data_IF_502131292288
#
_entry.id   IF_502131292288
#
_cell.length_a   1.000
_cell.length_b   1.000
_cell.length_c   1.000
_cell.angle_alpha   90.00
_cell.angle_beta   90.00
_cell.angle_gamma   90.00
#
_symmetry.space_group_name_H-M   'P 1'
#
loop_
_entity.id
_entity.type
_entity.pdbx_description
1 polymer ?
#
# COMPACT_ATOMS: atom_id res chain seq x y z
N UNK A 1 -32.32 -3.02 18.81
CA UNK A 1 -30.67 -3.32 19.07
C UNK A 1 -30.36 -4.20 18.12
N UNK A 2 -29.85 -3.62 16.85
CA UNK A 2 -29.45 -4.87 15.65
C UNK A 2 -27.76 -4.71 16.56
N UNK A 3 -27.31 -6.36 17.02
CA UNK A 3 -25.68 -6.23 17.28
C UNK A 3 -25.19 -7.09 16.09
N UNK A 4 -24.68 -6.10 15.38
CA UNK A 4 -23.36 -6.57 14.63
C UNK A 4 -22.91 -7.53 15.23
N UNK A 5 -22.67 -8.76 14.24
CA UNK A 5 -21.97 -9.34 14.63
C UNK A 5 -20.64 -9.01 14.62
N UNK A 6 -19.42 -9.85 15.26
CA UNK A 6 -18.31 -9.23 15.49
C UNK A 6 -17.42 -10.26 13.57
N UNK A 7 -16.88 -10.01 12.87
CA UNK A 7 -15.79 -10.43 11.92
C UNK A 7 -15.62 -11.53 12.32
N UNK A 8 -14.94 -12.07 12.86
CA UNK A 8 -14.13 -13.15 13.60
C UNK A 8 -15.33 -14.25 13.75
N UNK A 9 -16.89 -14.08 14.52
CA UNK A 9 -17.59 -15.17 14.56
C UNK A 9 -18.42 -15.24 12.94
N UNK A 10 -18.78 -14.11 12.23
CA UNK A 10 -19.22 -14.15 11.19
C UNK A 10 -18.28 -14.98 10.12
N UNK A 11 -17.18 -15.00 10.16
CA UNK A 11 -16.32 -15.34 9.33
C UNK A 11 -16.11 -17.21 9.50
N UNK A 12 -16.13 -17.32 10.90
CA UNK A 12 -16.30 -18.73 10.90
C UNK A 12 -17.67 -19.51 11.26
N UNK A 13 -18.81 -18.96 11.54
CA UNK A 13 -20.16 -19.39 11.54
C UNK A 13 -19.80 -19.28 9.94
N UNK A 14 -19.91 -18.93 8.90
CA UNK A 14 -19.94 -19.22 7.29
C UNK A 14 -19.17 -20.08 7.41
N UNK A 15 -18.19 -20.44 7.20
CA UNK A 15 -17.12 -21.62 7.08
C UNK A 15 -17.16 -22.71 7.35
N UNK A 16 -17.49 -22.88 8.53
CA UNK A 16 -17.66 -23.89 9.64
C UNK A 16 -18.77 -25.07 9.43
N UNK A 17 -19.94 -24.59 8.33
CA UNK A 17 -20.93 -25.65 7.94
C UNK A 17 -20.35 -26.83 6.33
N UNK A 18 -19.65 -25.55 5.99
CA UNK A 18 -19.02 -26.59 4.60
C UNK A 18 -17.66 -27.31 4.70
N UNK A 19 -17.27 -27.70 6.07
CA UNK A 19 -15.92 -28.44 6.63
C UNK A 19 -16.00 -29.50 7.50
N UNK A 20 -15.74 -31.13 7.61
CA UNK A 20 -15.48 -31.22 8.60
C UNK A 20 -14.54 -31.74 9.26
N UNK A 21 -14.72 -30.63 10.41
CA UNK A 21 -13.38 -31.25 10.89
C UNK A 21 -13.03 -32.65 11.97
N UNK A 22 -13.72 -33.16 11.49
CA UNK A 22 -13.57 -34.84 11.98
C UNK A 22 -12.23 -35.57 10.83
N UNK A 23 -12.64 -34.99 9.66
CA UNK A 23 -11.75 -35.67 8.44
C UNK A 23 -10.22 -34.17 8.58
N UNK A 24 -9.02 -35.93 8.39
CA UNK A 24 -8.01 -34.41 8.31
C UNK A 24 -8.58 -33.23 6.89
N UNK A 25 -8.72 -34.17 6.00
CA UNK A 25 -9.27 -33.44 4.40
C UNK A 25 -10.09 -32.28 4.86
N UNK A 26 -11.03 -32.19 5.77
CA UNK A 26 -11.99 -31.00 5.86
C UNK A 26 -11.08 -30.01 6.97
N UNK A 27 -10.41 -30.36 8.08
CA UNK A 27 -9.28 -29.48 8.34
C UNK A 27 -8.64 -28.62 7.65
N UNK A 28 -8.16 -29.60 6.17
CA UNK A 28 -7.30 -28.84 5.06
C UNK A 28 -8.12 -27.67 4.14
N UNK A 29 -9.34 -28.06 3.90
CA UNK A 29 -10.71 -27.60 2.94
C UNK A 29 -10.67 -26.06 4.14
N UNK A 30 -10.95 -26.08 4.85
CA UNK A 30 -11.08 -25.04 6.18
C UNK A 30 -9.74 -24.33 6.08
N UNK A 31 -8.85 -24.54 6.18
CA UNK A 31 -7.39 -23.72 6.50
C UNK A 31 -7.53 -22.84 4.76
N UNK A 32 -7.61 -23.77 3.79
CA UNK A 32 -7.73 -23.52 2.25
C UNK A 32 -8.67 -22.25 1.83
N UNK A 33 -9.82 -21.83 2.90
CA UNK A 33 -10.65 -21.06 2.59
C UNK A 33 -10.96 -20.17 3.17
N UNK A 34 -10.11 -19.99 4.64
CA UNK A 34 -10.18 -19.17 5.56
C UNK A 34 -8.79 -18.31 5.41
N UNK A 35 -7.78 -19.15 5.07
CA UNK A 35 -6.00 -18.12 5.16
C UNK A 35 -6.12 -17.28 4.03
N UNK A 36 -6.76 -17.03 3.11
CA UNK A 36 -7.00 -16.21 1.84
C UNK A 36 -7.67 -15.08 2.19
N UNK A 37 -9.07 -15.52 3.06
CA UNK A 37 -9.55 -13.91 3.86
C UNK A 37 -9.02 -13.61 5.13
N UNK A 38 -8.07 -14.20 5.88
CA UNK A 38 -7.59 -14.24 6.80
C UNK A 38 -6.53 -12.77 6.45
N UNK A 39 -5.71 -12.93 5.21
CA UNK A 39 -4.67 -11.97 4.47
C UNK A 39 -4.88 -10.88 4.13
N UNK A 40 -6.60 -11.32 3.52
CA UNK A 40 -6.71 -9.47 3.32
C UNK A 40 -7.08 -8.63 4.30
N UNK A 41 -7.41 -9.06 5.48
CA UNK A 41 -7.64 -8.18 7.04
C UNK A 41 -6.40 -7.18 6.78
N UNK A 42 -6.79 -5.69 6.71
CA UNK A 42 -5.39 -4.73 7.12
C UNK A 42 -5.14 -4.63 8.46
N UNK A 43 -5.81 -5.19 9.42
CA UNK A 43 -5.52 -5.00 10.62
C UNK A 43 -4.43 -6.02 11.34
N UNK A 44 -3.04 -5.54 11.69
CA UNK A 44 -1.88 -6.80 12.58
C UNK A 44 -2.92 -7.18 13.62
N UNK A 45 -3.41 -6.36 14.58
CA UNK A 45 -3.68 -7.09 15.71
C UNK A 45 -4.76 -8.27 15.42
N UNK A 46 -5.87 -7.63 14.66
CA UNK A 46 -6.98 -8.41 14.20
C UNK A 46 -6.65 -9.44 12.78
N UNK A 47 -6.03 -10.13 12.62
CA UNK A 47 -5.14 -10.61 11.69
C UNK A 47 -4.46 -11.47 12.42
N UNK A 48 -3.70 -11.48 13.31
CA UNK A 48 -3.40 -12.41 14.13
C UNK A 48 -4.04 -13.49 15.23
N UNK A 49 -5.06 -12.76 15.65
CA UNK A 49 -6.40 -12.80 16.08
C UNK A 49 -6.91 -14.10 15.47
N UNK A 50 -7.27 -14.04 14.09
CA UNK A 50 -8.07 -14.70 13.06
C UNK A 50 -7.07 -15.81 13.24
N UNK A 51 -6.50 -15.18 12.70
CA UNK A 51 -5.53 -16.71 12.88
C UNK A 51 -4.92 -17.54 14.07
N UNK A 52 -4.45 -17.45 15.52
CA UNK A 52 -5.30 -18.11 16.21
C UNK A 52 -6.54 -18.82 16.43
N UNK A 53 -6.99 -18.32 16.06
CA UNK A 53 -8.46 -18.64 16.28
C UNK A 53 -8.86 -19.80 15.50
N UNK A 54 -7.87 -19.53 13.71
CA UNK A 54 -8.13 -20.36 13.23
C UNK A 54 -7.13 -21.90 13.81
N UNK A 55 -5.93 -21.49 14.21
CA UNK A 55 -5.45 -23.16 14.88
C UNK A 55 -6.13 -23.35 15.93
N UNK A 56 -6.25 -22.69 16.83
CA UNK A 56 -7.66 -23.13 17.36
C UNK A 56 -8.33 -24.15 17.47
N UNK A 57 -8.86 -23.99 16.09
CA UNK A 57 -10.02 -24.82 15.78
C UNK A 57 -9.77 -26.31 14.66
N UNK A 58 -8.85 -25.81 14.03
CA UNK A 58 -7.37 -27.07 13.13
C UNK A 58 -6.77 -28.52 14.20
N UNK A 59 -6.84 -27.69 15.58
CA UNK A 59 -6.03 -28.25 16.46
C UNK A 59 -4.49 -28.01 16.42
N UNK A 60 -4.15 -27.10 15.56
CA UNK A 60 -2.83 -26.50 16.05
C UNK A 60 -2.31 -25.36 16.55
N UNK A 61 -1.20 -25.61 17.83
CA UNK A 61 -1.14 -24.94 18.75
C UNK A 61 -0.27 -23.56 17.96
N UNK A 62 0.87 -23.78 17.08
CA UNK A 62 1.19 -22.71 16.19
C UNK A 62 1.01 -22.31 14.78
N UNK A 63 0.95 -21.23 15.10
CA UNK A 63 0.52 -20.08 13.74
C UNK A 63 1.75 -20.09 12.89
N UNK A 64 2.89 -20.49 13.07
CA UNK A 64 3.33 -20.73 12.09
C UNK A 64 3.43 -22.28 11.01
N UNK A 65 2.45 -23.04 11.85
CA UNK A 65 2.49 -24.20 10.84
C UNK A 65 1.15 -24.07 10.21
N UNK A 66 0.68 -22.94 10.47
CA UNK A 66 -0.66 -22.35 9.40
C UNK A 66 -0.13 -21.71 8.17
N UNK A 67 1.18 -21.12 8.03
CA UNK A 67 1.90 -20.24 7.46
C UNK A 67 2.31 -21.16 6.15
N UNK A 68 2.94 -22.40 6.67
CA UNK A 68 3.11 -23.82 5.89
C UNK A 68 2.16 -24.04 4.95
N UNK A 69 0.98 -24.09 5.56
CA UNK A 69 -0.78 -24.47 4.62
C UNK A 69 -1.26 -23.43 3.56
N UNK A 70 -0.28 -21.98 3.80
CA UNK A 70 -0.68 -20.92 2.35
C UNK A 70 -0.56 -21.85 1.55
N UNK A 71 -0.90 -22.45 0.48
CA UNK A 71 -0.23 -22.13 -0.62
C UNK A 71 0.78 -21.36 -0.98
N UNK A 72 1.69 -21.85 -1.04
CA UNK A 72 3.15 -21.10 -1.56
C UNK A 72 2.78 -20.72 -3.55
N UNK A 73 1.90 -19.14 -3.09
CA UNK A 73 2.15 -18.54 -4.89
C UNK A 73 3.39 -18.88 -4.82
N UNK A 74 3.81 -19.40 -5.80
CA UNK A 74 4.73 -19.39 -6.54
C UNK A 74 5.48 -18.73 -6.36
N UNK A 75 6.50 -18.29 -5.85
CA UNK A 75 7.02 -16.97 -5.80
C UNK A 75 8.24 -16.80 -6.98
N UNK A 76 8.22 -16.74 -8.20
CA UNK A 76 8.43 -15.90 -9.25
C UNK A 76 8.81 -14.24 -8.47
N UNK A 77 9.96 -14.72 -7.20
CA UNK A 77 10.41 -13.46 -6.90
C UNK A 77 11.50 -12.63 -8.46
N UNK A 78 10.47 -12.12 -8.76
CA UNK A 78 10.96 -11.11 -9.70
C UNK A 78 11.52 -9.94 -8.62
N UNK A 79 12.58 -9.89 -7.64
CA UNK A 79 12.64 -8.99 -6.90
C UNK A 79 12.89 -7.48 -7.42
N UNK A 80 11.64 -7.18 -8.03
CA UNK A 80 11.96 -5.44 -7.86
C UNK A 80 10.87 -5.09 -6.76
N UNK A 81 11.81 -4.98 -5.89
CA UNK A 81 10.98 -4.08 -4.95
C UNK A 81 10.98 -2.30 -5.37
N UNK A 82 10.12 -1.82 -5.51
CA UNK A 82 9.65 -0.83 -6.04
C UNK A 82 10.69 -0.17 -5.06
N UNK A 83 11.52 1.18 -5.03
CA UNK A 83 12.24 1.98 -3.94
C UNK A 83 10.46 2.62 -2.88
N UNK A 84 10.69 2.40 -2.10
CA UNK A 84 9.83 2.44 -1.07
C UNK A 84 9.70 3.88 -0.86
N UNK A 85 8.78 5.00 -1.74
CA UNK A 85 9.12 6.33 -1.46
C UNK A 85 8.63 6.74 -0.70
N UNK A 86 9.40 7.35 0.74
CA UNK A 86 9.45 8.04 1.54
C UNK A 86 8.22 9.45 1.46
N UNK A 87 6.52 8.95 1.96
CA UNK A 87 5.43 9.99 1.93
C UNK A 87 6.20 11.10 2.67
N UNK A 88 7.04 12.08 1.75
CA UNK A 88 7.18 13.43 2.43
C UNK A 88 6.69 14.61 1.70
N UNK A 89 6.27 15.86 2.45
CA UNK A 89 5.52 16.95 1.64
C UNK A 89 5.62 17.43 0.32
N UNK A 90 7.23 17.50 0.31
CA UNK A 90 7.53 17.93 -1.21
C UNK A 90 7.85 16.44 -2.07
N UNK A 91 7.74 15.57 -1.52
CA UNK A 91 7.42 14.71 -3.01
C UNK A 91 5.80 14.58 -3.38
N UNK A 92 4.92 14.83 -2.54
CA UNK A 92 3.36 14.71 -3.02
C UNK A 92 3.66 16.28 -4.02
N UNK A 93 4.02 17.15 -3.20
CA UNK A 93 3.48 18.47 -3.86
C UNK A 93 4.31 18.10 -5.62
N UNK A 94 6.13 18.16 -5.55
CA UNK A 94 6.28 17.93 -6.58
C UNK A 94 5.58 16.26 -7.70
N UNK A 95 5.01 15.53 -6.77
CA UNK A 95 4.27 14.27 -7.99
C UNK A 95 3.06 14.96 -8.06
N UNK A 96 2.07 15.78 -7.73
CA UNK A 96 0.89 16.39 -7.61
C UNK A 96 1.46 17.43 -8.68
N UNK A 97 2.13 18.39 -8.85
CA UNK A 97 2.41 19.24 -9.77
C UNK A 97 3.04 18.58 -11.10
N UNK A 98 3.57 17.56 -11.16
CA UNK A 98 3.98 16.91 -12.76
C UNK A 98 2.87 16.18 -13.29
N UNK A 99 2.18 15.80 -12.32
CA UNK A 99 0.96 14.96 -12.64
C UNK A 99 -0.26 15.96 -13.35
N UNK A 100 -0.35 17.37 -13.04
CA UNK A 100 -0.96 18.13 -13.13
C UNK A 100 -0.19 19.80 -13.38
N UNK A 101 0.10 19.84 -14.13
CA UNK A 101 0.93 21.29 -14.48
C UNK A 101 0.31 22.51 -14.17
N UNK A 102 -0.98 22.89 -14.39
CA UNK A 102 -1.83 23.44 -14.26
C UNK A 102 -2.16 23.94 -12.80
N UNK A 103 -1.47 22.90 -11.95
CA UNK A 103 -1.71 23.57 -10.34
C UNK A 103 -0.50 24.52 -10.25
N UNK A 104 0.77 24.73 -11.16
CA UNK A 104 1.24 26.21 -10.67
C UNK A 104 0.65 27.44 -10.51
N UNK A 105 -0.66 27.24 -10.89
CA UNK A 105 -1.47 28.70 -11.27
C UNK A 105 -2.07 28.61 -9.82
N UNK A 106 -2.16 28.00 -9.15
CA UNK A 106 -2.49 27.69 -8.18
C UNK A 106 -1.78 28.30 -6.79
N UNK A 107 -0.59 28.86 -6.86
CA UNK A 107 0.68 28.38 -6.14
C UNK A 107 1.23 30.04 -6.09
N UNK A 108 0.75 30.54 -4.82
CA UNK A 108 1.08 32.11 -4.81
C UNK A 108 2.97 32.42 -4.82
N UNK A 109 3.38 33.81 -4.95
CA UNK A 109 4.52 33.63 -4.74
C UNK A 109 5.60 32.71 -4.17
N UNK A 110 5.97 31.82 -4.73
CA UNK A 110 7.08 31.72 -3.20
C UNK A 110 8.61 32.15 -3.35
N UNK A 111 8.75 33.55 -3.88
CA UNK A 111 9.61 34.34 -2.90
C UNK A 111 9.89 34.82 -1.46
N UNK A 112 11.02 34.44 -1.17
CA UNK A 112 11.79 34.48 0.24
C UNK A 112 11.66 33.11 0.28
N UNK A 113 11.33 31.86 0.37
CA UNK A 113 11.09 30.74 0.52
C UNK A 113 12.67 30.18 0.29
N UNK A 114 13.98 31.14 -0.74
CA UNK A 114 15.00 30.07 -1.15
C UNK A 114 16.01 30.09 0.18
N UNK A 115 16.01 30.77 1.27
CA UNK A 115 16.70 30.99 2.14
C UNK A 115 16.20 29.13 3.71
N UNK A 116 15.23 29.01 3.02
CA UNK A 116 14.91 27.49 3.61
C UNK A 116 15.30 26.54 3.46
N UNK A 117 16.36 25.90 4.03
CA UNK A 117 17.17 24.63 3.96
C UNK A 117 16.12 23.60 3.66
N UNK A 118 14.66 23.39 2.93
CA UNK A 118 14.01 22.68 2.65
C UNK A 118 14.91 21.63 1.58
N UNK A 119 14.35 20.22 1.77
CA UNK A 119 14.93 19.31 0.79
C UNK A 119 14.28 19.13 -0.28
N UNK A 120 14.12 19.38 -1.60
CA UNK A 120 13.28 19.20 -2.71
C UNK A 120 12.88 20.65 -3.00
N UNK A 121 12.85 21.35 -1.97
CA UNK A 121 12.32 23.24 -2.47
C UNK A 121 12.81 23.72 -3.65
N UNK A 122 14.12 24.04 -3.79
CA UNK A 122 14.79 24.96 -4.97
C UNK A 122 13.72 23.81 -6.38
N UNK A 123 13.92 22.31 -6.47
CA UNK A 123 13.09 21.87 -7.75
C UNK A 123 11.64 21.73 -7.63
N UNK A 124 11.13 22.37 -6.42
CA UNK A 124 9.43 22.63 -6.75
C UNK A 124 9.53 23.50 -6.95
N UNK A 125 10.44 24.61 -6.37
CA UNK A 125 9.78 26.45 -7.30
C UNK A 125 10.50 26.24 -8.92
N UNK A 126 11.49 25.23 -9.08
CA UNK A 126 11.67 25.41 -10.41
C UNK A 126 10.48 24.97 -11.25
N UNK A 127 9.68 23.40 -11.17
CA UNK A 127 9.09 23.07 -11.80
C UNK A 127 7.76 24.19 -11.77
N UNK A 128 7.52 24.85 -10.59
CA UNK A 128 6.17 25.84 -10.74
C UNK A 128 6.85 27.17 -11.76
N UNK A 129 7.69 27.47 -11.91
CA UNK A 129 8.28 28.48 -13.36
C UNK A 129 8.10 27.59 -14.23
N UNK A 130 8.77 26.20 -14.79
CA UNK A 130 8.69 25.79 -15.56
C UNK A 130 6.80 26.16 -16.35
N UNK A 131 6.11 25.41 -15.32
CA UNK A 131 4.51 25.30 -16.13
C UNK A 131 4.08 26.59 -15.74
N UNK A 132 4.22 28.03 -15.22
CA UNK A 132 3.31 28.95 -15.41
C UNK A 132 5.07 29.91 -16.76
N UNK A 133 6.05 29.42 -16.96
CA UNK A 133 6.49 30.22 -18.49
C UNK A 133 5.61 29.22 -19.39
N UNK A 134 5.19 27.69 -19.53
CA UNK A 134 4.80 27.10 -20.55
C UNK A 134 3.42 26.97 -20.03
N UNK A 135 1.85 27.82 -20.39
CA UNK A 135 0.99 27.31 -20.43
C UNK A 135 0.13 26.49 -21.29
N UNK A 136 -0.11 25.60 -20.72
CA UNK A 136 -0.72 24.43 -21.53
C UNK A 136 0.55 23.13 -21.62
N UNK A 137 1.68 23.32 -21.15
CA UNK A 137 2.54 22.45 -20.77
C UNK A 137 1.99 20.70 -20.35
N UNK A 138 1.86 19.44 -20.98
CA UNK A 138 1.48 18.48 -20.79
C UNK A 138 2.55 17.83 -19.54
N UNK A 139 1.86 16.78 -18.74
CA UNK A 139 2.70 16.01 -18.24
C UNK A 139 3.65 14.83 -18.85
N UNK A 140 3.91 14.56 -20.24
CA UNK A 140 5.06 14.18 -21.13
C UNK A 140 6.10 14.63 -21.50
N UNK A 141 5.24 16.39 -21.77
CA UNK A 141 6.42 17.09 -21.97
C UNK A 141 7.50 18.03 -20.80
N UNK A 142 6.88 17.81 -19.82
CA UNK A 142 7.33 18.23 -18.47
C UNK A 142 8.38 17.34 -18.02
N UNK A 143 8.14 16.03 -18.15
CA UNK A 143 9.32 14.68 -18.02
C UNK A 143 10.14 14.59 -18.95
N UNK A 144 9.96 15.08 -20.34
CA UNK A 144 10.70 14.98 -21.71
C UNK A 144 12.07 16.18 -21.04
N UNK A 145 11.48 17.12 -20.63
CA UNK A 145 12.92 18.19 -20.25
C UNK A 145 13.73 18.11 -19.00
N UNK A 146 13.05 17.04 -18.48
CA UNK A 146 13.55 16.43 -17.25
C UNK A 146 14.53 15.01 -17.14
N UNK A 147 14.58 14.78 -18.50
CA UNK A 147 15.06 13.21 -18.99
C UNK A 147 16.05 12.93 -18.45
N UNK A 148 16.95 13.86 -19.12
CA UNK A 148 18.49 13.88 -18.57
C UNK A 148 19.06 14.36 -17.82
N UNK A 149 18.24 15.51 -16.80
CA UNK A 149 18.61 15.93 -15.58
C UNK A 149 18.39 15.37 -14.73
N UNK A 150 19.87 15.08 -13.79
CA UNK A 150 20.41 14.42 -12.71
C UNK A 150 19.57 15.36 -11.48
N UNK A 151 18.05 14.67 -11.50
CA UNK A 151 17.68 15.68 -10.44
C UNK A 151 18.03 14.78 -9.21
N UNK A 152 18.52 15.41 -7.92
CA UNK A 152 18.90 14.61 -6.98
C UNK A 152 17.53 14.26 -6.24
N UNK A 153 17.61 12.52 -5.56
CA UNK A 153 16.38 12.49 -4.45
C UNK A 153 16.09 13.36 -3.26
N UNK A 154 15.34 13.88 -3.51
CA UNK A 154 14.68 14.63 -1.97
C UNK A 154 14.61 13.86 -1.27
N UNK A 155 15.82 13.56 -0.17
CA UNK A 155 15.92 12.53 0.54
C UNK A 155 15.38 12.75 1.87
#
# INVERSE_FOLDING_TARGET
MELAQPLSTFLFETLMPQVDLSSPDGRAKLSTLALPLITQVPGETLRLYLRQQLGSKLGLLDDSQLDKLMPKQAENANTYQAPQLKRTTMRILIGLLVQNPQLATLIPSLEGLEQTKQAGLPLFVELVQTCLAQPGLTTGQLLEQYRDNKIEPAA
#
